data_IF_440954837575
#
_entry.id   IF_440954837575
#
_cell.length_a   1.000
_cell.length_b   1.000
_cell.length_c   1.000
_cell.angle_alpha   90.00
_cell.angle_beta   90.00
_cell.angle_gamma   90.00
#
_symmetry.space_group_name_H-M   'P 1'
#
loop_
_entity.id
_entity.type
_entity.pdbx_description
1 polymer ?
#
# COMPACT_ATOMS: atom_id res chain seq x y z
N UNK A 1 -10.59 -15.07 6.71
CA UNK A 1 -10.79 -13.85 5.97
C UNK A 1 -9.71 -13.69 4.62
N UNK A 2 -9.83 -13.14 3.72
CA UNK A 2 -8.62 -12.87 2.73
C UNK A 2 -8.60 -11.66 2.99
N UNK A 3 -7.36 -10.94 3.05
CA UNK A 3 -6.79 -9.26 2.59
C UNK A 3 -5.98 -9.39 1.57
N UNK A 4 -6.40 -8.48 0.21
CA UNK A 4 -5.45 -8.09 -0.74
C UNK A 4 -5.09 -7.06 -0.23
N UNK A 5 -3.42 -7.02 -0.78
CA UNK A 5 -2.73 -5.95 -0.93
C UNK A 5 -1.64 -5.98 -2.05
N UNK A 6 -1.98 -4.49 -2.82
CA UNK A 6 -1.43 -4.63 -3.81
C UNK A 6 0.13 -3.07 -3.51
N UNK A 7 1.23 -4.06 -4.02
CA UNK A 7 2.17 -3.00 -4.26
C UNK A 7 2.89 -3.30 -5.67
N UNK A 8 3.48 -1.76 -5.92
CA UNK A 8 3.91 -1.27 -6.86
C UNK A 8 5.23 -0.60 -6.86
N UNK A 9 6.09 -0.69 -7.86
CA UNK A 9 6.93 0.29 -7.70
C UNK A 9 7.47 -0.08 -9.62
N UNK A 10 7.59 1.43 -9.89
CA UNK A 10 7.99 1.85 -11.20
C UNK A 10 9.03 2.88 -11.53
N UNK A 11 10.11 2.59 -12.19
CA UNK A 11 11.34 3.55 -12.30
C UNK A 11 10.83 4.23 -14.01
N UNK A 12 10.28 5.39 -13.23
CA UNK A 12 9.73 6.23 -14.52
C UNK A 12 10.99 7.34 -14.96
N UNK A 13 12.31 7.49 -14.35
CA UNK A 13 13.05 8.28 -14.68
C UNK A 13 14.51 7.95 -14.11
N UNK A 14 15.33 7.99 -14.87
CA UNK A 14 16.73 8.09 -14.08
C UNK A 14 17.03 8.36 -12.81
N UNK A 15 17.10 7.63 -11.85
CA UNK A 15 17.17 8.46 -10.36
C UNK A 15 15.69 8.48 -9.51
N UNK A 16 14.78 8.87 -10.24
CA UNK A 16 13.32 8.69 -9.98
C UNK A 16 12.42 7.30 -10.16
N UNK A 17 11.98 6.99 -8.55
CA UNK A 17 10.73 5.90 -9.13
C UNK A 17 9.93 6.43 -8.32
N UNK A 18 8.28 5.77 -8.56
CA UNK A 18 7.09 6.02 -7.70
C UNK A 18 6.90 4.35 -7.19
N UNK A 19 6.15 4.42 -6.49
CA UNK A 19 6.18 3.55 -5.53
C UNK A 19 4.51 3.73 -4.96
N UNK A 20 4.06 2.70 -4.93
CA UNK A 20 2.01 2.62 -4.74
C UNK A 20 1.80 1.10 -3.96
N UNK A 21 1.70 1.48 -2.77
CA UNK A 21 0.87 0.06 -1.66
C UNK A 21 -0.52 0.55 -0.89
N UNK A 22 -1.52 -0.04 -2.08
CA UNK A 22 -2.90 -0.06 -1.49
C UNK A 22 -2.87 -1.34 -0.17
N UNK A 23 -3.54 -1.22 0.44
CA UNK A 23 -3.78 -2.40 1.69
C UNK A 23 -5.04 -2.34 1.61
N UNK A 24 -5.66 -3.53 2.21
CA UNK A 24 -7.38 -3.81 1.90
C UNK A 24 -7.93 -3.40 0.39
N UNK A 25 -7.21 -3.96 -0.02
CA UNK A 25 -8.10 -3.18 -1.68
C UNK A 25 -9.43 -3.41 -1.68
N UNK A 26 -10.18 -4.53 -1.43
CA UNK A 26 -11.56 -4.97 -1.46
C UNK A 26 -12.56 -4.31 -0.21
N UNK A 27 -11.93 -3.49 0.58
CA UNK A 27 -12.25 -3.01 1.94
C UNK A 27 -13.06 -3.54 2.65
N UNK A 28 -12.20 -4.88 3.11
CA UNK A 28 -13.04 -6.18 3.91
C UNK A 28 -12.61 -5.46 5.74
N UNK A 29 -13.75 -5.63 6.04
CA UNK A 29 -14.11 -5.51 7.35
C UNK A 29 -13.29 -6.57 8.03
N UNK A 30 -12.14 -6.44 9.08
CA UNK A 30 -11.79 -7.73 9.33
C UNK A 30 -11.79 -7.19 10.87
N UNK A 31 -11.47 -8.22 12.18
CA UNK A 31 -11.22 -8.28 13.26
C UNK A 31 -10.25 -9.11 13.47
N UNK A 32 -8.53 -8.25 13.56
CA UNK A 32 -7.84 -9.05 13.80
C UNK A 32 -7.29 -9.66 15.31
N UNK A 33 -7.80 -8.83 16.11
CA UNK A 33 -8.05 -9.32 17.49
C UNK A 33 -9.62 -8.43 18.06
N UNK A 34 -10.12 -9.25 19.19
CA UNK A 34 -11.22 -8.63 19.28
C UNK A 34 -11.22 -7.22 19.96
N UNK A 35 -12.17 -6.17 19.41
CA UNK A 35 -11.67 -4.71 20.29
C UNK A 35 -11.29 -3.84 19.23
N UNK A 36 -10.30 -4.43 18.37
CA UNK A 36 -10.32 -3.58 17.73
C UNK A 36 -9.73 -2.71 16.20
N UNK A 37 -10.27 -2.15 15.90
CA UNK A 37 -10.49 -1.47 14.16
C UNK A 37 -9.25 -1.78 13.68
N UNK A 38 -9.31 -2.78 12.82
CA UNK A 38 -8.33 -2.45 11.56
C UNK A 38 -8.19 -1.72 10.76
N UNK A 39 -6.95 -1.01 10.31
CA UNK A 39 -7.10 -0.09 9.10
C UNK A 39 -8.19 -0.34 7.88
N UNK A 40 -9.35 0.00 7.12
CA UNK A 40 -10.00 -0.68 6.23
C UNK A 40 -8.76 -0.17 4.86
N UNK A 41 -9.83 0.47 3.63
CA UNK A 41 -8.90 0.21 2.43
C UNK A 41 -7.51 1.85 2.37
N UNK A 42 -6.37 1.50 2.34
CA UNK A 42 -5.70 2.61 2.44
C UNK A 42 -4.48 2.47 1.84
N UNK A 43 -4.30 3.81 0.85
CA UNK A 43 -4.03 3.83 -0.45
C UNK A 43 -2.83 4.98 0.00
N UNK A 44 -1.59 4.53 0.19
CA UNK A 44 -0.03 4.99 0.16
C UNK A 44 0.38 5.07 -1.53
N UNK A 45 0.52 6.27 -1.72
CA UNK A 45 1.63 6.46 -2.64
C UNK A 45 2.81 7.64 -2.88
N UNK A 46 3.84 7.11 -3.30
CA UNK A 46 5.22 8.39 -3.30
C UNK A 46 5.78 8.19 -4.02
N UNK A 47 6.58 9.44 -4.28
CA UNK A 47 8.15 9.21 -5.44
C UNK A 47 9.08 9.31 -4.02
N UNK A 48 9.99 8.59 -4.65
CA UNK A 48 11.56 8.55 -4.82
C UNK A 48 12.65 9.02 -5.54
N UNK A 49 13.49 9.42 -4.90
CA UNK A 49 14.78 10.23 -5.73
C UNK A 49 15.75 9.45 -4.49
N UNK A 50 16.75 8.69 -5.88
CA UNK A 50 17.83 8.28 -5.25
C UNK A 50 18.91 8.72 -6.43
N UNK A 51 19.55 9.61 -6.27
CA UNK A 51 20.99 9.80 -6.62
C UNK A 51 21.91 8.42 -6.54
N UNK A 52 22.93 7.44 -7.64
CA UNK A 52 23.59 6.71 -7.51
C UNK A 52 24.96 7.46 -7.20
#
# INVERSE_FOLDING_TARGET
>A
YAIFNLYGNYEFAKDWSIFGRWNNIFNKDYQLSYGYNTPGSNLFIGVRYAMK
#
